data_IF_012770538142
#
_entry.id   IF_012770538142
#
_cell.length_a   1.000
_cell.length_b   1.000
_cell.length_c   1.000
_cell.angle_alpha   90.00
_cell.angle_beta   90.00
_cell.angle_gamma   90.00
#
_symmetry.space_group_name_H-M   'P 1'
#
loop_
_entity.id
_entity.type
_entity.pdbx_description
1 polymer ?
#
# COMPACT_ATOMS: atom_id res chain seq x y z
N UNK A 1 33.02 3.46 -42.63
CA UNK A 1 33.24 3.60 -40.91
C UNK A 1 32.28 3.19 -40.12
N UNK A 2 32.12 1.90 -39.44
CA UNK A 2 31.33 1.24 -38.91
C UNK A 2 30.92 2.36 -37.34
N UNK A 3 29.68 2.14 -37.64
CA UNK A 3 29.34 2.67 -36.19
C UNK A 3 28.85 1.42 -35.45
N UNK A 4 29.42 1.46 -34.20
CA UNK A 4 29.50 0.78 -32.85
C UNK A 4 28.22 0.71 -31.95
N UNK A 5 27.25 -0.29 -31.92
CA UNK A 5 26.13 0.31 -31.08
C UNK A 5 26.55 -0.08 -29.67
N UNK A 6 26.62 1.03 -29.24
CA UNK A 6 26.55 1.16 -27.46
C UNK A 6 25.11 0.43 -27.04
N UNK A 7 25.25 -0.37 -26.43
CA UNK A 7 24.29 -1.25 -25.81
C UNK A 7 24.12 -0.12 -24.48
N UNK A 8 23.84 0.35 -23.82
CA UNK A 8 23.85 0.86 -22.75
C UNK A 8 22.81 0.21 -21.46
N UNK A 9 23.46 -0.81 -21.11
CA UNK A 9 22.82 -1.84 -20.03
C UNK A 9 23.10 -0.50 -18.73
N UNK A 10 22.35 0.06 -18.29
CA UNK A 10 22.14 0.34 -17.24
C UNK A 10 22.09 -0.06 -15.98
N UNK A 11 23.12 -0.61 -15.54
CA UNK A 11 23.11 -1.74 -13.67
C UNK A 11 23.01 -0.45 -12.60
N UNK A 12 21.31 -0.67 -12.56
CA UNK A 12 20.69 0.38 -11.28
C UNK A 12 21.34 -0.44 -10.22
N UNK A 13 22.75 0.52 -9.71
CA UNK A 13 23.01 0.02 -8.55
C UNK A 13 22.16 0.51 -7.43
N UNK A 14 21.18 -0.27 -6.84
CA UNK A 14 20.97 0.38 -5.70
C UNK A 14 21.50 0.58 -4.25
N UNK A 15 21.63 1.94 -4.33
CA UNK A 15 22.14 2.26 -2.76
C UNK A 15 22.03 1.80 -2.06
N UNK A 16 21.77 1.01 -1.21
CA UNK A 16 21.06 0.27 0.00
C UNK A 16 20.79 1.65 1.15
N UNK A 17 19.97 2.00 0.96
CA UNK A 17 20.01 3.43 2.35
C UNK A 17 18.85 2.24 3.40
N UNK A 18 19.01 2.17 4.52
CA UNK A 18 18.63 1.80 5.66
C UNK A 18 17.10 1.60 5.16
N UNK A 19 16.35 0.68 4.91
CA UNK A 19 14.65 0.96 5.19
C UNK A 19 13.98 1.38 6.10
N UNK A 20 13.50 2.88 5.98
CA UNK A 20 12.79 3.89 6.61
C UNK A 20 11.48 2.18 7.66
N UNK A 21 11.57 2.83 8.77
CA UNK A 21 10.80 2.17 9.67
C UNK A 21 9.62 2.42 9.16
N UNK A 22 8.60 1.55 9.46
CA UNK A 22 7.20 1.86 8.71
C UNK A 22 7.07 3.34 9.99
N UNK A 23 6.18 4.33 9.50
CA UNK A 23 5.35 5.35 10.31
C UNK A 23 4.46 4.75 11.19
N UNK A 24 4.29 4.90 12.61
CA UNK A 24 3.17 3.83 12.67
C UNK A 24 1.98 5.03 13.30
N UNK A 25 2.48 6.31 13.42
CA UNK A 25 1.15 7.13 13.57
C UNK A 25 -0.20 7.18 12.62
N UNK A 26 0.44 6.73 11.81
CA UNK A 26 -0.83 6.10 10.18
C UNK A 26 -1.62 4.88 10.85
N UNK A 27 -1.03 4.15 12.32
CA UNK A 27 -1.40 3.12 12.15
C UNK A 27 -3.01 3.35 13.13
N UNK A 28 -4.44 2.88 12.90
CA UNK A 28 -5.52 3.30 13.46
C UNK A 28 -5.70 1.94 14.44
N UNK A 29 -6.42 2.26 15.59
CA UNK A 29 -6.40 0.91 16.50
C UNK A 29 -7.75 0.75 15.66
N UNK A 30 -8.25 -0.93 15.59
CA UNK A 30 -9.50 -1.53 15.46
C UNK A 30 -10.10 -1.93 16.88
N UNK A 31 -11.57 -1.13 16.87
CA UNK A 31 -12.45 -1.90 17.95
C UNK A 31 -12.54 -3.25 17.53
N UNK A 32 -12.15 -4.09 18.82
CA UNK A 32 -12.08 -5.93 19.08
C UNK A 32 -13.72 -5.75 18.82
N UNK A 33 -14.36 -6.62 18.47
CA UNK A 33 -15.57 -6.94 18.17
C UNK A 33 -15.67 -8.25 19.42
N UNK A 34 -16.63 -8.23 20.52
CA UNK A 34 -16.75 -9.31 21.53
C UNK A 34 -17.54 -10.23 20.90
N UNK A 35 -17.08 -11.20 19.96
CA UNK A 35 -17.54 -12.54 19.90
C UNK A 35 -18.10 -13.18 21.04
N UNK A 36 -19.45 -13.42 21.21
CA UNK A 36 -19.75 -14.14 22.47
C UNK A 36 -19.67 -15.48 22.44
N UNK A 37 -18.14 -16.11 22.37
CA UNK A 37 -18.21 -17.46 22.43
C UNK A 37 -18.48 -17.91 23.61
N UNK A 38 -19.36 -19.43 23.60
CA UNK A 38 -20.20 -19.64 24.90
C UNK A 38 -19.13 -20.74 25.83
N UNK A 39 -17.61 -20.81 25.35
CA UNK A 39 -16.53 -21.05 25.90
C UNK A 39 -16.09 -20.58 27.10
N UNK A 40 -16.78 -18.88 27.62
CA UNK A 40 -16.07 -18.40 28.15
C UNK A 40 -15.99 -18.27 29.68
N UNK A 41 -16.97 -19.65 30.21
CA UNK A 41 -17.14 -20.19 32.00
C UNK A 41 -15.69 -21.16 31.77
N UNK A 42 -15.23 -21.92 31.23
CA UNK A 42 -14.05 -22.93 30.92
C UNK A 42 -13.18 -22.48 31.75
N UNK A 43 -12.18 -21.51 31.48
CA UNK A 43 -11.25 -21.00 32.53
C UNK A 43 -11.24 -20.73 33.35
N UNK A 44 -12.64 -20.47 33.99
CA UNK A 44 -13.20 -19.93 35.57
C UNK A 44 -13.27 -21.34 36.26
N UNK A 45 -13.85 -22.24 35.45
CA UNK A 45 -14.16 -23.49 36.33
C UNK A 45 -13.17 -24.82 35.99
N UNK A 46 -12.03 -24.45 35.56
CA UNK A 46 -10.52 -25.35 35.52
C UNK A 46 -9.81 -24.09 36.44
N UNK A 47 -9.64 -23.62 37.15
CA UNK A 47 -8.92 -22.61 37.98
C UNK A 47 -10.17 -22.12 39.13
N UNK A 48 -9.53 -20.93 38.94
CA UNK A 48 -10.38 -19.81 40.45
C UNK A 48 -10.54 -18.38 39.42
N UNK A 49 -11.72 -17.95 39.93
CA UNK A 49 -11.57 -16.23 39.27
C UNK A 49 -10.97 -15.75 39.52
N UNK A 50 -10.36 -14.96 38.86
CA UNK A 50 -9.26 -13.91 38.44
C UNK A 50 -9.31 -13.11 39.68
N UNK A 51 -8.66 -12.78 40.94
CA UNK A 51 -8.65 -11.52 41.27
C UNK A 51 -7.89 -10.18 40.61
N UNK A 52 -8.71 -8.85 40.11
CA UNK A 52 -8.82 -7.74 39.78
C UNK A 52 -7.88 -7.18 40.26
N UNK A 53 -7.19 -7.19 41.16
CA UNK A 53 -6.14 -6.24 42.38
C UNK A 53 -4.85 -7.01 41.67
N UNK A 54 -4.82 -8.26 42.25
CA UNK A 54 -3.32 -8.97 41.95
C UNK A 54 -3.41 -8.98 39.82
N UNK A 55 -4.21 -9.20 39.52
CA UNK A 55 -3.71 -9.24 37.84
C UNK A 55 -3.31 -7.78 37.63
N UNK A 56 -4.37 -6.92 38.15
CA UNK A 56 -3.79 -5.31 37.99
C UNK A 56 -1.99 -5.08 38.38
N UNK A 57 -2.00 -5.42 39.58
CA UNK A 57 -0.44 -5.34 39.88
C UNK A 57 0.59 -6.34 38.90
N UNK A 58 0.16 -7.10 38.44
CA UNK A 58 0.73 -8.25 37.53
C UNK A 58 1.09 -7.23 35.98
N UNK A 59 -0.19 -6.98 35.54
CA UNK A 59 -0.09 -5.80 34.33
C UNK A 59 0.38 -4.85 34.08
N UNK A 60 0.96 -4.31 35.10
CA UNK A 60 1.48 -2.94 35.77
C UNK A 60 3.03 -3.41 35.67
N UNK A 61 3.42 -4.73 36.35
CA UNK A 61 4.85 -5.25 36.14
C UNK A 61 5.10 -5.32 34.86
N UNK A 62 4.17 -6.30 33.63
CA UNK A 62 4.23 -6.85 32.31
C UNK A 62 4.59 -5.25 31.33
N UNK A 63 4.08 -4.33 31.69
CA UNK A 63 4.11 -2.83 31.03
C UNK A 63 5.49 -2.41 31.54
N UNK A 64 6.48 -2.61 32.57
CA UNK A 64 7.26 -1.87 33.05
C UNK A 64 8.65 -2.83 32.47
N UNK A 65 8.76 -3.68 32.33
CA UNK A 65 9.88 -4.87 31.80
C UNK A 65 10.18 -4.49 30.39
N UNK A 66 11.38 -4.04 30.67
CA UNK A 66 11.73 -3.54 29.50
C UNK A 66 12.27 -4.82 27.86
N UNK A 67 12.63 -6.32 28.92
CA UNK A 67 12.59 -6.66 27.97
C UNK A 67 11.41 -7.42 27.27
N UNK A 68 10.50 -7.03 27.53
CA UNK A 68 9.16 -6.92 26.66
C UNK A 68 8.64 -5.67 25.69
N UNK A 69 9.43 -4.23 26.33
CA UNK A 69 9.23 -3.77 25.19
C UNK A 69 10.14 -3.93 24.49
N UNK A 70 11.19 -3.99 24.62
CA UNK A 70 12.45 -4.34 23.45
C UNK A 70 11.95 -5.59 22.45
N UNK A 71 11.25 -6.56 22.83
CA UNK A 71 10.81 -8.00 22.36
C UNK A 71 9.49 -7.15 21.43
N UNK A 72 8.56 -6.20 21.97
CA UNK A 72 8.04 -5.62 21.13
C UNK A 72 8.23 -4.84 20.17
N UNK A 73 9.34 -4.21 20.39
CA UNK A 73 9.54 -3.33 19.40
C UNK A 73 10.41 -4.02 18.53
N UNK A 74 10.61 -5.04 18.38
CA UNK A 74 11.48 -6.23 17.71
C UNK A 74 10.69 -6.86 16.48
N UNK A 75 9.18 -6.80 17.18
CA UNK A 75 8.13 -7.58 16.13
C UNK A 75 7.03 -5.90 15.87
N UNK A 76 8.04 -5.19 15.98
CA UNK A 76 7.07 -3.68 14.82
C UNK A 76 6.20 -2.99 15.90
N UNK A 77 6.49 -3.04 17.15
CA UNK A 77 5.26 -2.20 18.34
C UNK A 77 6.21 -1.53 18.81
N UNK A 78 6.53 -0.33 18.48
CA UNK A 78 6.96 0.72 19.16
C UNK A 78 6.54 1.13 20.44
N UNK A 79 7.16 2.18 21.15
CA UNK A 79 6.57 3.02 22.43
C UNK A 79 5.21 2.80 22.68
N UNK A 80 4.65 3.75 21.20
CA UNK A 80 3.01 4.48 21.04
C UNK A 80 2.23 2.89 20.98
N UNK A 81 2.30 2.60 19.67
CA UNK A 81 1.80 1.27 19.47
C UNK A 81 1.36 -0.10 20.71
N UNK A 82 2.97 -0.01 21.29
CA UNK A 82 2.89 -0.49 22.82
C UNK A 82 1.97 -0.30 24.15
N UNK A 83 1.77 0.84 23.92
CA UNK A 83 1.38 1.70 25.06
C UNK A 83 -0.59 1.60 24.89
N UNK A 84 -0.67 1.91 23.23
CA UNK A 84 -2.21 1.66 22.52
C UNK A 84 -2.58 0.12 22.98
N UNK A 85 -1.85 -0.66 22.75
CA UNK A 85 -2.09 -2.04 22.54
C UNK A 85 -2.19 -2.54 24.66
N UNK A 86 -1.32 -1.93 25.28
CA UNK A 86 -1.21 -2.24 26.17
C UNK A 86 -2.68 -1.62 27.19
N UNK A 87 -3.20 -0.39 26.85
CA UNK A 87 -4.08 0.27 27.30
C UNK A 87 -5.60 -1.18 27.25
N UNK A 88 -5.65 -0.68 25.79
CA UNK A 88 -6.98 -1.42 25.07
C UNK A 88 -6.25 -3.35 26.04
N UNK A 89 -5.33 -4.16 25.48
CA UNK A 89 -5.33 -5.13 26.41
C UNK A 89 -5.61 -5.69 27.75
N UNK A 90 -5.05 -4.11 28.79
CA UNK A 90 -5.65 -4.37 29.96
C UNK A 90 -7.31 -4.54 30.23
N UNK A 91 -7.66 -3.52 29.14
CA UNK A 91 -9.13 -3.04 29.44
C UNK A 91 -10.13 -4.23 28.74
N UNK A 92 -9.68 -5.20 27.88
CA UNK A 92 -10.08 -6.44 27.67
C UNK A 92 -9.86 -7.40 28.43
N UNK A 93 -8.91 -7.56 29.06
CA UNK A 93 -8.74 -8.57 30.61
C UNK A 93 -9.57 -8.31 31.29
N UNK A 94 -9.61 -6.45 32.19
CA UNK A 94 -10.11 -6.35 32.97
C UNK A 94 -11.97 -6.34 33.37
N UNK A 95 -12.69 -6.41 31.88
CA UNK A 95 -13.80 -5.90 31.74
C UNK A 95 -14.64 -7.09 30.92
N UNK A 96 -13.98 -7.79 30.10
CA UNK A 96 -14.27 -8.67 29.63
C UNK A 96 -15.12 -9.96 30.84
N UNK A 97 -16.10 -10.18 30.24
CA UNK A 97 -17.04 -11.56 31.70
C UNK A 97 -16.45 -12.88 31.15
N UNK A 98 -15.41 -13.45 29.75
CA UNK A 98 -15.64 -14.57 29.15
C UNK A 98 -13.97 -14.21 28.94
N UNK A 99 -12.85 -14.86 29.06
CA UNK A 99 -11.78 -14.78 28.48
C UNK A 99 -11.44 -16.32 27.83
N UNK A 100 -10.79 -16.36 26.95
CA UNK A 100 -10.52 -18.07 26.39
C UNK A 100 -9.68 -18.11 27.57
N UNK A 101 -9.72 -19.87 27.65
CA UNK A 101 -9.66 -20.73 28.79
C UNK A 101 -7.92 -20.30 28.77
N UNK A 102 -7.36 -20.93 27.65
CA UNK A 102 -6.10 -20.55 27.76
C UNK A 102 -5.43 -18.91 28.16
N UNK A 103 -5.82 -17.89 27.45
CA UNK A 103 -5.50 -17.13 28.47
C UNK A 103 -6.43 -16.66 30.13
N UNK A 104 -7.20 -17.47 30.75
CA UNK A 104 -7.42 -17.31 31.64
C UNK A 104 -6.53 -18.35 32.83
N UNK A 105 -6.18 -19.08 32.21
CA UNK A 105 -5.26 -20.62 33.02
C UNK A 105 -3.88 -19.73 33.28
N UNK A 106 -3.18 -19.06 32.46
CA UNK A 106 -1.97 -18.37 32.44
C UNK A 106 -2.03 -17.19 33.50
N UNK A 107 -3.34 -16.36 33.46
CA UNK A 107 -3.56 -15.01 34.25
C UNK A 107 -3.29 -15.70 35.73
N UNK A 108 -4.34 -16.78 35.64
CA UNK A 108 -4.09 -17.22 37.08
C UNK A 108 -3.04 -17.86 37.85
N UNK A 109 -2.27 -18.31 36.79
CA UNK A 109 -0.61 -19.03 37.15
C UNK A 109 0.09 -17.82 37.81
N UNK A 110 0.07 -16.77 37.04
CA UNK A 110 0.78 -15.66 37.05
C UNK A 110 0.58 -14.86 38.65
N UNK A 111 -0.85 -15.23 38.61
CA UNK A 111 -1.63 -14.50 39.88
C UNK A 111 -1.11 -15.28 41.52
N UNK A 112 -1.47 -16.54 40.92
CA UNK A 112 -0.41 -17.36 41.99
C UNK A 112 0.81 -17.84 42.11
N UNK A 113 1.52 -17.34 41.30
CA UNK A 113 2.82 -17.19 41.81
C UNK A 113 3.79 -18.38 40.39
N UNK A 114 2.70 -19.49 40.40
CA UNK A 114 3.28 -20.50 39.69
C UNK A 114 3.59 -20.46 38.07
N UNK A 115 3.36 -19.44 37.39
CA UNK A 115 3.86 -18.98 35.79
C UNK A 115 4.79 -17.50 36.62
N UNK A 116 5.06 -16.94 34.86
CA UNK A 116 6.32 -16.45 35.33
C UNK A 116 5.08 -14.90 34.26
N UNK A 117 5.74 -13.80 34.44
CA UNK A 117 5.37 -12.67 33.97
C UNK A 117 5.28 -12.53 32.22
N UNK A 118 5.82 -13.09 31.63
CA UNK A 118 6.13 -13.15 30.21
C UNK A 118 5.90 -13.91 29.45
N UNK A 119 4.88 -14.68 30.36
CA UNK A 119 4.05 -15.83 29.63
C UNK A 119 2.82 -15.47 29.27
N UNK A 120 2.56 -14.37 29.49
CA UNK A 120 1.35 -13.47 28.67
C UNK A 120 2.18 -12.44 27.57
N UNK A 121 3.06 -12.57 26.88
CA UNK A 121 3.81 -11.37 25.89
C UNK A 121 2.71 -12.24 24.65
N UNK A 122 2.62 -13.79 24.45
CA UNK A 122 2.11 -14.27 23.00
C UNK A 122 0.88 -13.96 23.04
N UNK A 123 -0.13 -13.71 24.03
CA UNK A 123 -1.26 -13.19 24.23
C UNK A 123 -1.48 -11.89 23.76
N UNK A 124 -0.79 -10.88 24.42
CA UNK A 124 -0.52 -9.46 24.00
C UNK A 124 -0.24 -9.60 23.09
N UNK A 125 0.76 -10.32 22.39
CA UNK A 125 1.25 -9.94 20.61
C UNK A 125 0.04 -10.41 19.96
N UNK A 126 -0.53 -11.41 19.79
CA UNK A 126 -2.30 -11.84 19.20
C UNK A 126 -3.19 -10.22 19.64
N UNK A 127 -3.13 -9.78 20.70
CA UNK A 127 -3.88 -8.78 20.86
C UNK A 127 -3.78 -7.65 20.14
N UNK A 128 -2.53 -7.37 20.43
CA UNK A 128 -1.65 -6.36 19.12
C UNK A 128 -1.65 -6.58 17.85
N UNK A 129 -1.42 -7.72 17.38
CA UNK A 129 -1.93 -7.96 15.82
C UNK A 129 -3.47 -8.06 15.45
N UNK A 130 -4.42 -8.33 16.37
CA UNK A 130 -5.99 -7.59 15.84
C UNK A 130 -6.56 -6.28 15.94
N UNK A 131 -5.92 -5.11 16.95
CA UNK A 131 -5.94 -3.93 16.91
C UNK A 131 -4.93 -3.31 15.66
N UNK A 132 -3.89 -3.87 15.48
CA UNK A 132 -3.28 -2.99 14.25
C UNK A 132 -2.64 -4.66 13.21
N UNK A 133 -3.81 -4.75 12.41
CA UNK A 133 -3.36 -6.08 11.40
C UNK A 133 -2.27 -5.83 10.61
N UNK A 134 -1.85 -4.33 10.37
CA UNK A 134 -0.66 -4.10 9.60
C UNK A 134 0.58 -4.93 9.80
N UNK A 135 0.44 -5.27 11.14
CA UNK A 135 1.77 -5.86 11.65
C UNK A 135 2.04 -7.17 11.34
N UNK A 136 0.90 -7.97 10.76
CA UNK A 136 0.69 -9.23 10.47
C UNK A 136 1.47 -9.13 8.68
N UNK A 137 1.17 -8.32 8.57
CA UNK A 137 1.18 -8.49 6.54
C UNK A 137 2.41 -7.27 6.22
N UNK A 138 3.17 -6.98 7.31
CA UNK A 138 4.35 -5.42 6.83
C UNK A 138 4.99 -6.25 5.47
N UNK A 139 5.41 -7.20 5.16
CA UNK A 139 6.21 -7.84 4.27
C UNK A 139 5.45 -8.18 2.60
N UNK A 140 3.97 -8.03 3.09
CA UNK A 140 2.98 -8.65 1.92
C UNK A 140 2.76 -6.66 1.30
N UNK A 141 2.53 -5.88 2.27
CA UNK A 141 2.57 -4.40 2.12
C UNK A 141 3.52 -3.37 1.40
N UNK A 142 4.59 -4.47 1.79
CA UNK A 142 6.20 -3.97 1.24
C UNK A 142 6.11 -4.26 -0.34
N UNK A 143 6.32 -5.62 -0.23
CA UNK A 143 5.90 -6.17 -2.04
C UNK A 143 4.43 -5.68 -2.81
N UNK A 144 3.52 -5.02 -1.72
CA UNK A 144 2.88 -4.96 -3.29
C UNK A 144 2.87 -3.30 -3.46
N UNK A 145 3.38 -2.36 -2.78
CA UNK A 145 3.79 -1.43 -2.81
C UNK A 145 4.97 -1.04 -3.48
N UNK A 146 6.07 -2.39 -3.90
CA UNK A 146 6.92 -2.46 -4.51
C UNK A 146 6.95 -1.63 -5.50
N UNK A 147 7.74 -0.33 -6.20
CA UNK A 147 7.55 0.69 -7.37
C UNK A 147 8.51 0.58 -7.83
N UNK A 148 9.68 0.11 -7.52
CA UNK A 148 11.04 0.26 -8.10
C UNK A 148 11.07 0.28 -9.28
N UNK A 149 10.72 -0.99 -10.32
CA UNK A 149 10.79 -0.96 -11.62
C UNK A 149 9.50 -0.67 -12.17
N UNK A 150 9.03 0.69 -12.42
CA UNK A 150 8.03 1.16 -13.44
C UNK A 150 7.99 0.38 -14.54
N UNK A 151 9.22 0.48 -15.54
CA UNK A 151 9.50 -0.05 -16.76
C UNK A 151 8.73 -1.72 -17.13
N UNK A 152 8.76 -2.24 -16.13
CA UNK A 152 8.53 -4.07 -16.05
C UNK A 152 6.75 -3.61 -16.10
N UNK A 153 6.03 -2.60 -15.90
CA UNK A 153 4.68 -2.27 -15.50
C UNK A 153 3.89 -2.61 -16.62
N UNK A 154 4.57 -2.26 -17.80
CA UNK A 154 4.32 -1.97 -19.50
C UNK A 154 5.18 -3.09 -20.41
N UNK A 155 4.73 -4.68 -20.33
CA UNK A 155 5.10 -5.51 -20.99
C UNK A 155 5.07 -5.69 -22.58
N UNK A 156 3.92 -5.07 -22.62
CA UNK A 156 3.68 -4.82 -24.61
C UNK A 156 4.69 -3.61 -25.05
N UNK A 157 5.08 -2.38 -24.25
CA UNK A 157 5.84 -1.54 -24.79
C UNK A 157 7.30 -2.60 -24.73
N UNK A 158 7.37 -3.20 -23.61
CA UNK A 158 9.01 -3.82 -23.70
C UNK A 158 8.78 -4.70 -24.68
N UNK A 159 8.25 -5.43 -25.24
CA UNK A 159 8.26 -6.89 -26.31
C UNK A 159 8.80 -6.02 -28.08
N UNK A 160 8.35 -4.56 -27.79
CA UNK A 160 8.74 -3.54 -29.03
C UNK A 160 9.79 -2.92 -29.00
N UNK A 161 10.20 -2.81 -30.13
CA UNK A 161 11.60 -2.01 -30.71
C UNK A 161 10.79 -0.19 -30.86
N UNK A 162 11.46 0.53 -29.42
CA UNK A 162 10.89 2.09 -29.28
C UNK A 162 11.89 2.98 -29.35
N UNK A 163 11.62 4.26 -30.56
CA UNK A 163 12.65 5.24 -30.41
C UNK A 163 12.08 6.36 -29.72
N UNK A 164 12.88 6.92 -29.02
CA UNK A 164 11.82 8.40 -28.46
C UNK A 164 12.57 9.52 -29.24
N UNK A 165 12.01 10.26 -29.38
CA UNK A 165 12.39 11.75 -30.03
C UNK A 165 11.93 12.94 -28.91
N UNK A 166 13.23 13.47 -28.74
CA UNK A 166 12.43 14.88 -27.59
C UNK A 166 12.95 15.72 -28.22
N UNK A 167 11.54 16.67 -28.20
CA UNK A 167 11.60 17.79 -29.15
C UNK A 167 11.86 19.44 -28.21
N UNK A 168 12.98 19.79 -27.82
CA UNK A 168 14.04 20.51 -27.40
C UNK A 168 13.69 21.80 -27.57
N UNK A 169 12.79 22.88 -27.04
CA UNK A 169 13.08 24.07 -26.94
C UNK A 169 12.19 25.15 -26.40
N UNK A 170 12.18 26.51 -26.30
CA UNK A 170 11.15 27.53 -25.59
C UNK A 170 9.69 27.04 -26.24
N UNK A 171 9.15 28.15 -25.46
CA UNK A 171 7.37 28.23 -25.95
C UNK A 171 7.70 28.74 -27.36
N UNK A 172 6.72 28.52 -28.43
CA UNK A 172 6.51 28.81 -29.91
C UNK A 172 7.70 28.74 -30.73
N UNK A 173 8.64 27.99 -30.06
CA UNK A 173 9.94 27.47 -31.29
C UNK A 173 9.95 26.43 -32.57
N UNK A 174 8.09 25.92 -32.50
CA UNK A 174 7.77 25.36 -33.56
C UNK A 174 8.02 23.68 -33.34
N UNK A 175 8.49 23.20 -31.73
CA UNK A 175 8.37 22.02 -31.62
C UNK A 175 7.24 20.64 -31.44
N UNK A 176 6.41 21.26 -31.25
CA UNK A 176 4.71 20.77 -31.42
C UNK A 176 4.69 20.65 -32.98
N UNK A 177 4.86 21.75 -33.65
CA UNK A 177 4.17 21.29 -34.86
C UNK A 177 4.88 20.39 -35.49
N UNK A 178 6.42 20.27 -35.55
CA UNK A 178 7.23 19.09 -36.12
C UNK A 178 6.37 17.66 -35.70
N UNK A 179 6.48 17.71 -34.30
CA UNK A 179 5.46 16.55 -33.58
C UNK A 179 4.27 16.40 -34.21
N UNK A 180 3.69 17.08 -34.14
CA UNK A 180 1.85 17.09 -34.71
C UNK A 180 2.47 16.87 -36.22
N UNK A 181 3.02 17.31 -37.23
CA UNK A 181 3.33 16.99 -38.86
C UNK A 181 3.31 15.46 -39.00
N UNK A 182 4.27 14.88 -37.45
CA UNK A 182 4.51 13.70 -37.89
C UNK A 182 3.51 12.51 -37.47
N UNK A 183 2.64 12.85 -36.63
CA UNK A 183 1.75 12.02 -36.07
C UNK A 183 0.96 11.98 -37.23
N UNK A 184 0.27 13.22 -38.35
CA UNK A 184 -0.92 13.16 -39.08
C UNK A 184 -0.26 12.54 -40.62
N UNK A 185 1.07 12.44 -40.66
CA UNK A 185 1.69 11.56 -41.59
C UNK A 185 2.03 10.23 -41.17
N UNK A 186 1.33 9.78 -40.00
CA UNK A 186 1.37 8.45 -39.83
C UNK A 186 0.40 7.63 -40.05
N UNK A 187 0.56 6.07 -40.67
CA UNK A 187 -0.92 5.20 -40.66
C UNK A 187 -1.46 5.38 -39.05
N UNK A 188 -1.05 5.24 -38.32
CA UNK A 188 -1.90 5.60 -36.90
C UNK A 188 -1.10 6.53 -35.89
N UNK A 189 -1.45 6.69 -34.74
CA UNK A 189 -1.16 7.39 -33.79
C UNK A 189 -2.11 7.98 -32.77
N UNK A 190 -1.04 8.58 -31.36
CA UNK A 190 -1.69 9.22 -30.24
C UNK A 190 -1.11 10.22 -29.88
N UNK A 191 -1.87 11.15 -30.19
CA UNK A 191 -1.77 12.67 -29.17
C UNK A 191 -1.85 12.53 -27.78
N UNK A 192 -1.13 12.51 -26.78
CA UNK A 192 -1.08 12.58 -25.41
C UNK A 192 -1.18 14.42 -25.00
N UNK A 193 -2.10 15.06 -25.04
CA UNK A 193 -2.22 16.64 -24.26
C UNK A 193 -2.41 16.30 -22.48
N UNK A 194 -1.85 18.06 -22.69
CA UNK A 194 -1.70 18.12 -20.89
C UNK A 194 -2.90 18.58 -20.60
N UNK A 195 -4.14 19.24 -21.74
CA UNK A 195 -5.12 20.01 -21.00
C UNK A 195 -6.41 19.04 -22.29
N UNK A 196 -7.75 18.78 -21.50
CA UNK A 196 -8.80 19.22 -22.43
C UNK A 196 -8.73 20.19 -23.77
N UNK A 197 -8.52 21.65 -23.37
CA UNK A 197 -8.15 22.10 -24.99
C UNK A 197 -7.73 22.17 -25.52
N UNK A 198 -6.35 21.22 -25.28
CA UNK A 198 -5.33 20.79 -26.02
C UNK A 198 -5.66 19.61 -27.23
N UNK A 199 -6.45 18.72 -25.99
CA UNK A 199 -7.11 17.25 -27.10
C UNK A 199 -7.89 17.47 -28.15
N UNK A 200 -9.15 18.76 -27.94
CA UNK A 200 -10.08 19.14 -28.79
C UNK A 200 -9.33 19.50 -29.86
N UNK A 201 -8.15 20.65 -29.57
CA UNK A 201 -7.06 21.05 -30.54
C UNK A 201 -6.86 20.44 -31.84
N UNK A 202 -5.82 19.09 -31.29
CA UNK A 202 -5.79 18.39 -32.28
C UNK A 202 -6.49 17.24 -32.84
N UNK A 203 -7.85 17.06 -32.36
CA UNK A 203 -9.16 16.48 -32.82
C UNK A 203 -9.40 16.94 -33.86
N UNK A 204 -9.85 18.57 -33.21
CA UNK A 204 -10.10 19.30 -34.75
C UNK A 204 -9.47 19.29 -36.05
N UNK A 205 -8.03 19.68 -35.32
CA UNK A 205 -6.85 20.22 -36.59
C UNK A 205 -6.71 18.73 -37.52
N UNK A 206 -7.01 17.61 -36.87
CA UNK A 206 -6.17 16.21 -37.74
C UNK A 206 -7.73 16.16 -38.51
N UNK A 207 -8.80 15.99 -38.05
CA UNK A 207 -10.39 16.03 -38.89
C UNK A 207 -10.08 16.68 -40.07
N UNK A 208 -9.58 18.19 -39.33
CA UNK A 208 -9.75 18.89 -40.85
C UNK A 208 -8.79 18.78 -41.87
N UNK A 209 -7.77 18.13 -41.22
CA UNK A 209 -6.88 17.67 -42.33
C UNK A 209 -7.13 16.66 -43.14
N UNK A 210 -7.86 15.88 -43.37
CA UNK A 210 -8.53 14.63 -43.34
C UNK A 210 -7.91 13.45 -43.16
N UNK A 211 -7.58 13.52 -41.82
CA UNK A 211 -6.67 12.31 -40.97
C UNK A 211 -7.93 12.05 -39.64
N UNK A 212 -8.39 10.91 -40.25
CA UNK A 212 -9.81 10.47 -38.88
C UNK A 212 -9.08 10.27 -37.83
N UNK A 213 -10.00 11.02 -36.70
CA UNK A 213 -9.19 11.09 -35.30
C UNK A 213 -10.15 10.77 -34.10
N UNK A 214 -10.00 9.93 -33.24
CA UNK A 214 -10.82 10.37 -31.86
C UNK A 214 -10.92 10.91 -31.25
N UNK A 215 -11.67 11.35 -30.25
CA UNK A 215 -11.28 12.25 -28.88
C UNK A 215 -11.69 11.41 -27.93
N UNK A 216 -10.84 11.39 -26.88
CA UNK A 216 -11.19 10.72 -25.58
C UNK A 216 -10.36 11.30 -24.71
N UNK A 217 -11.05 12.38 -23.59
CA UNK A 217 -10.79 13.21 -22.37
C UNK A 217 -12.50 12.39 -21.58
N UNK A 218 -11.38 12.32 -19.93
CA UNK A 218 -11.91 11.90 -18.93
C UNK A 218 -13.06 12.14 -18.83
N UNK A 219 -13.91 12.82 -19.61
CA UNK A 219 -15.44 13.63 -19.59
C UNK A 219 -15.97 13.03 -20.98
N UNK A 220 -15.41 12.86 -21.78
CA UNK A 220 -15.99 12.99 -23.42
C UNK A 220 -15.39 11.61 -24.08
N UNK A 221 -16.19 10.94 -24.98
CA UNK A 221 -15.13 10.37 -26.06
C UNK A 221 -15.93 10.05 -27.23
N UNK A 222 -15.51 10.46 -28.37
CA UNK A 222 -16.51 10.93 -29.98
C UNK A 222 -15.37 9.85 -30.57
N UNK A 223 -16.14 9.12 -31.37
CA UNK A 223 -15.57 8.15 -32.67
C UNK A 223 -16.16 8.90 -33.58
N UNK A 224 -15.31 9.26 -34.75
CA UNK A 224 -16.05 9.83 -35.60
C UNK A 224 -16.80 9.23 -37.52
N UNK A 225 -16.01 7.58 -36.84
CA UNK A 225 -16.72 6.66 -37.44
C UNK A 225 -18.06 6.30 -37.40
N UNK A 226 -19.29 6.51 -38.15
CA UNK A 226 -20.50 6.66 -37.90
C UNK A 226 -20.94 4.82 -37.31
N UNK A 227 -20.49 3.71 -37.04
CA UNK A 227 -20.34 2.63 -37.40
C UNK A 227 -19.87 2.25 -35.50
N UNK A 228 -18.76 3.19 -35.19
CA UNK A 228 -18.37 3.57 -33.74
C UNK A 228 -16.97 2.56 -33.92
N UNK A 229 -16.63 2.21 -35.10
CA UNK A 229 -15.11 1.97 -34.98
C UNK A 229 -14.17 2.67 -34.78
N UNK A 230 -13.18 2.50 -34.25
CA UNK A 230 -11.69 2.88 -33.50
C UNK A 230 -11.03 3.99 -35.05
N UNK A 231 -10.74 4.92 -34.50
CA UNK A 231 -9.72 5.40 -36.03
C UNK A 231 -8.41 5.10 -35.86
N UNK A 232 -7.73 6.05 -36.91
CA UNK A 232 -6.60 5.53 -36.92
C UNK A 232 -5.38 6.26 -35.90
N UNK A 233 -6.24 7.40 -35.45
CA UNK A 233 -5.19 8.28 -34.82
C UNK A 233 -6.03 8.86 -33.61
N UNK A 234 -5.65 8.98 -32.33
CA UNK A 234 -7.06 9.63 -31.59
C UNK A 234 -5.69 10.37 -30.36
N UNK A 235 -6.21 11.78 -29.97
CA UNK A 235 -6.49 12.63 -29.69
C UNK A 235 -6.82 12.60 -28.16
N UNK A 236 -6.08 12.74 -26.93
CA UNK A 236 -6.48 12.42 -25.38
C UNK A 236 -6.01 12.83 -24.70
N UNK A 237 -6.54 13.35 -23.67
CA UNK A 237 -6.03 13.87 -22.52
C UNK A 237 -4.17 12.82 -21.97
N UNK A 238 -3.49 12.97 -21.02
CA UNK A 238 -2.29 12.50 -21.10
C UNK A 238 -2.86 10.87 -20.25
N UNK A 239 -3.69 11.30 -19.37
CA UNK A 239 -4.42 10.03 -18.16
C UNK A 239 -5.31 9.41 -19.09
N UNK A 240 -5.89 9.08 -20.31
CA UNK A 240 -6.22 8.23 -21.14
C UNK A 240 -5.64 7.43 -21.91
N UNK A 241 -5.06 7.25 -22.31
CA UNK A 241 -4.23 6.88 -23.35
C UNK A 241 -3.78 5.52 -23.13
#
# INVERSE_FOLDING_TARGET
>A
HQASSVVCCRNVSSNSSKSKLPDTSLFVPVSLKTDTLDDGSVGAELTQPLDKSELLKMLNRFYKRKEMQKLAADQGLDACLFHQTFVSFRKYVLEMTSLPADLHIILNDICCGAGHTDDIYPYFLRHAKQIFPMLDCMDDLRKISDLRVPANWYPEARAIQRKVIFHAGPTNSGKTYHAIQRYLAAQSGVYCGPLKLLAHEIFEKSNSASVPCDLVTGEERTFVDPEGRAAGHVACTIEMC
#
